data_IF_727233737610
#
_entry.id   IF_727233737610
#
_cell.length_a   1.000
_cell.length_b   1.000
_cell.length_c   1.000
_cell.angle_alpha   90.00
_cell.angle_beta   90.00
_cell.angle_gamma   90.00
#
_symmetry.space_group_name_H-M   'P 1'
#
loop_
_entity.id
_entity.type
_entity.pdbx_description
1 polymer ?
#
# COMPACT_ATOMS: atom_id res chain seq x y z
N UNK A 1 6.37 8.30 -13.60
CA UNK A 1 6.80 7.58 -12.57
C UNK A 1 7.23 8.56 -11.68
N UNK A 2 6.83 8.93 -10.34
CA UNK A 2 6.75 9.81 -9.13
C UNK A 2 8.13 10.46 -9.14
N UNK A 3 8.79 9.77 -9.09
CA UNK A 3 10.28 10.08 -9.65
C UNK A 3 11.10 10.98 -10.33
N UNK A 4 10.49 10.61 -11.39
CA UNK A 4 11.32 11.15 -12.62
C UNK A 4 10.84 12.22 -13.31
N UNK A 5 9.34 12.37 -13.33
CA UNK A 5 8.54 13.39 -13.37
C UNK A 5 7.76 14.33 -12.66
N UNK A 6 7.36 15.21 -12.31
CA UNK A 6 6.53 15.74 -11.20
C UNK A 6 5.09 16.34 -12.13
N UNK A 7 5.15 16.02 -13.05
CA UNK A 7 3.80 16.10 -14.00
C UNK A 7 3.23 15.06 -13.47
N UNK A 8 1.76 15.19 -13.34
CA UNK A 8 0.95 14.53 -13.36
C UNK A 8 0.89 14.09 -11.96
N UNK A 9 1.83 14.32 -11.10
CA UNK A 9 2.27 13.70 -9.93
C UNK A 9 2.83 15.09 -8.75
N UNK A 10 2.24 15.80 -8.73
CA UNK A 10 2.89 17.23 -8.18
C UNK A 10 2.53 17.35 -6.85
N UNK A 11 0.99 16.61 -6.90
CA UNK A 11 0.05 16.93 -5.24
C UNK A 11 0.06 15.66 -4.83
N UNK A 12 0.83 14.56 -5.36
CA UNK A 12 0.77 13.44 -4.51
C UNK A 12 2.34 13.57 -4.00
N UNK A 13 3.43 13.99 -4.90
CA UNK A 13 4.84 13.96 -4.23
C UNK A 13 4.80 15.32 -3.07
N UNK A 14 4.47 16.12 -3.02
CA UNK A 14 3.98 17.55 -2.40
C UNK A 14 3.71 16.53 -1.09
N UNK A 15 2.64 15.84 -0.97
CA UNK A 15 1.57 15.19 0.42
C UNK A 15 2.67 14.10 0.62
N UNK A 16 3.45 13.20 0.10
CA UNK A 16 4.18 12.25 0.40
C UNK A 16 5.76 13.00 1.76
N UNK A 17 6.35 14.62 1.04
CA UNK A 17 7.01 14.79 1.34
C UNK A 17 6.76 15.52 2.66
N UNK A 18 5.67 16.07 2.63
CA UNK A 18 4.76 16.66 3.86
C UNK A 18 4.07 15.81 4.88
N UNK A 19 3.70 14.72 4.82
CA UNK A 19 3.08 13.14 5.54
C UNK A 19 3.76 13.10 6.67
N UNK A 20 5.19 13.08 6.77
CA UNK A 20 6.25 12.46 7.77
C UNK A 20 6.28 13.90 9.32
N UNK A 21 6.34 14.77 8.82
CA UNK A 21 6.09 15.85 9.77
C UNK A 21 4.47 15.87 10.30
N UNK A 22 3.30 15.11 10.50
CA UNK A 22 2.22 15.45 10.78
C UNK A 22 2.44 14.24 11.67
N UNK A 23 2.90 13.49 12.00
CA UNK A 23 2.95 11.97 12.43
C UNK A 23 4.27 11.88 13.56
N UNK A 24 5.04 11.24 14.55
CA UNK A 24 5.89 11.39 15.21
C UNK A 24 6.90 10.35 14.35
N UNK A 25 8.45 10.68 14.47
CA UNK A 25 9.09 9.69 13.20
C UNK A 25 9.40 7.92 13.89
N UNK A 26 8.84 7.30 13.21
CA UNK A 26 8.68 6.04 13.29
C UNK A 26 9.90 4.89 13.71
N UNK A 27 10.19 4.15 14.60
CA UNK A 27 11.19 3.41 14.77
C UNK A 27 11.95 2.38 13.25
N UNK A 28 10.52 1.32 12.78
CA UNK A 28 10.65 1.23 11.64
C UNK A 28 9.58 1.40 11.03
N UNK A 29 9.38 1.56 9.79
CA UNK A 29 8.43 0.96 8.48
C UNK A 29 7.87 -0.27 8.09
N UNK A 30 6.25 -0.75 8.72
CA UNK A 30 6.52 -2.25 7.41
C UNK A 30 4.98 -1.74 6.72
N UNK A 31 5.86 -2.03 5.54
CA UNK A 31 5.32 -2.38 4.01
C UNK A 31 4.48 -3.35 3.87
N UNK A 32 3.27 -2.81 3.33
CA UNK A 32 2.44 -4.09 2.49
C UNK A 32 2.56 -3.66 1.23
N UNK A 33 3.20 -4.49 0.40
CA UNK A 33 3.32 -4.48 -1.10
C UNK A 33 2.70 -4.82 -2.26
N UNK A 34 1.42 -3.58 -3.01
CA UNK A 34 0.92 -4.37 -4.08
C UNK A 34 1.93 -4.83 -5.35
N UNK A 35 3.37 -4.82 -4.98
CA UNK A 35 4.12 -5.46 -6.03
C UNK A 35 4.56 -7.03 -5.29
N UNK A 36 4.36 -7.47 -4.21
CA UNK A 36 4.78 -8.71 -3.85
C UNK A 36 3.76 -9.69 -3.02
N UNK A 37 3.27 -10.35 -4.31
CA UNK A 37 2.72 -11.80 -4.15
C UNK A 37 3.03 -12.90 -4.41
N UNK A 38 2.70 -13.88 -2.90
CA UNK A 38 2.99 -15.08 -2.64
C UNK A 38 2.08 -16.16 -2.29
N UNK A 39 2.32 -17.32 -2.08
CA UNK A 39 1.16 -18.47 -2.16
C UNK A 39 1.12 -18.37 -0.71
N UNK A 40 2.35 -18.09 0.28
CA UNK A 40 2.50 -18.30 1.95
C UNK A 40 2.53 -16.55 2.07
N UNK A 41 2.40 -15.90 2.93
CA UNK A 41 3.18 -14.48 3.23
C UNK A 41 3.94 -14.80 3.59
N UNK A 42 4.70 -13.73 3.01
CA UNK A 42 6.46 -13.67 3.59
C UNK A 42 6.30 -12.02 3.89
N UNK A 43 8.11 -12.27 4.79
CA UNK A 43 8.21 -11.49 5.33
C UNK A 43 9.60 -10.86 4.99
N UNK A 44 10.38 -9.83 4.45
CA UNK A 44 11.48 -9.17 4.18
C UNK A 44 12.67 -9.47 5.62
N UNK A 45 13.25 -10.47 5.41
CA UNK A 45 14.53 -10.57 6.45
C UNK A 45 15.34 -10.28 7.00
N UNK A 46 16.11 -9.73 5.89
CA UNK A 46 17.42 -9.54 5.28
C UNK A 46 17.67 -8.26 5.91
N UNK A 47 18.98 -8.07 6.69
CA UNK A 47 19.63 -6.68 7.00
C UNK A 47 19.93 -5.41 6.67
N UNK A 48 20.44 -5.95 5.24
CA UNK A 48 20.47 -4.60 4.18
C UNK A 48 19.68 -5.24 3.24
N UNK A 49 18.96 -5.29 2.85
CA UNK A 49 18.05 -5.74 1.81
C UNK A 49 18.77 -4.78 0.07
N UNK A 50 19.18 -5.91 -0.82
CA UNK A 50 19.37 -4.96 -2.14
C UNK A 50 18.43 -4.00 -2.68
N UNK A 51 18.13 -3.37 -3.75
CA UNK A 51 16.85 -3.27 -4.56
C UNK A 51 16.71 -3.96 -5.40
N UNK A 52 15.27 -3.88 -5.45
CA UNK A 52 14.98 -4.92 -6.82
C UNK A 52 13.67 -4.11 -7.61
N UNK A 53 14.42 -4.03 -8.89
CA UNK A 53 13.39 -3.39 -9.67
C UNK A 53 12.30 -4.12 -10.60
N UNK A 54 11.31 -4.20 -9.72
CA UNK A 54 10.16 -4.85 -10.38
C UNK A 54 9.56 -4.46 -11.86
N UNK A 55 10.03 -3.06 -12.43
CA UNK A 55 9.24 -2.48 -13.25
C UNK A 55 9.85 -2.64 -14.15
N UNK A 56 9.42 -2.39 -16.33
CA UNK A 56 10.01 -2.18 -17.19
C UNK A 56 9.69 -1.36 -17.76
N UNK A 57 10.44 -0.82 -19.00
CA UNK A 57 9.65 0.36 -19.76
C UNK A 57 10.19 1.36 -19.60
N UNK A 58 10.95 1.84 -17.93
CA UNK A 58 11.21 2.98 -17.99
C UNK A 58 12.69 3.85 -18.69
N UNK A 59 12.85 4.50 -18.49
CA UNK A 59 14.43 5.57 -19.16
C UNK A 59 15.27 4.82 -17.43
N UNK A 60 16.31 4.71 -18.39
CA UNK A 60 17.33 4.27 -17.48
C UNK A 60 17.99 4.78 -16.00
N UNK A 61 17.73 5.88 -15.60
CA UNK A 61 17.81 7.01 -15.03
C UNK A 61 17.01 5.93 -13.63
N UNK A 62 15.80 5.35 -13.96
CA UNK A 62 14.67 5.11 -13.28
C UNK A 62 15.52 4.05 -12.27
N UNK A 63 16.35 3.00 -12.68
CA UNK A 63 17.34 2.29 -12.73
C UNK A 63 18.32 2.47 -11.49
N UNK A 64 18.73 3.46 -11.74
CA UNK A 64 20.00 4.19 -10.65
C UNK A 64 19.03 4.56 -9.02
N UNK A 65 17.90 4.75 -9.06
CA UNK A 65 17.40 4.61 -7.78
C UNK A 65 17.59 3.96 -6.36
N UNK A 66 18.78 4.68 -5.82
CA UNK A 66 18.79 3.82 -5.08
C UNK A 66 17.97 4.16 -3.54
N UNK A 67 17.58 2.85 -2.57
CA UNK A 67 17.02 3.65 -1.46
C UNK A 67 17.35 2.55 -0.10
N UNK A 68 18.68 2.62 0.33
CA UNK A 68 19.48 1.63 1.11
C UNK A 68 18.87 1.50 2.66
N UNK A 69 17.70 1.69 2.65
CA UNK A 69 17.15 1.37 4.15
C UNK A 69 17.75 0.60 5.07
N UNK A 70 18.12 0.17 5.96
CA UNK A 70 18.33 -0.75 6.51
C UNK A 70 16.92 -2.04 6.96
N UNK A 71 17.00 -3.53 7.01
CA UNK A 71 15.98 -4.47 7.59
C UNK A 71 16.01 -4.17 8.73
N UNK A 72 14.84 -4.46 8.89
CA UNK A 72 14.74 -5.06 10.47
C UNK A 72 14.67 -6.57 10.93
N UNK A 73 15.07 -7.73 11.01
CA UNK A 73 14.97 -8.81 11.15
C UNK A 73 14.38 -9.39 12.27
N UNK A 74 14.66 -9.08 13.68
CA UNK A 74 13.89 -9.14 14.76
C UNK A 74 12.58 -8.73 14.79
N UNK A 75 12.30 -7.72 13.83
CA UNK A 75 10.64 -7.39 14.15
C UNK A 75 9.95 -8.50 13.04
N UNK A 76 10.75 -8.78 11.62
CA UNK A 76 10.56 -9.64 10.61
C UNK A 76 9.72 -11.25 11.89
N UNK A 77 10.64 -11.80 12.39
CA UNK A 77 10.60 -13.29 12.92
C UNK A 77 9.67 -12.37 13.71
N UNK A 78 9.82 -11.55 14.68
CA UNK A 78 8.19 -11.53 15.76
C UNK A 78 6.80 -11.35 14.95
N UNK A 79 6.64 -10.62 14.15
CA UNK A 79 5.62 -10.47 12.98
C UNK A 79 5.15 -11.89 12.24
N UNK A 80 6.38 -12.83 12.03
CA UNK A 80 6.12 -14.47 11.95
C UNK A 80 5.36 -15.09 12.82
N UNK A 81 5.75 -14.62 13.80
CA UNK A 81 5.30 -15.63 15.41
C UNK A 81 3.84 -15.01 15.66
N UNK A 82 3.41 -13.77 15.30
CA UNK A 82 1.63 -13.58 15.37
C UNK A 82 1.28 -13.79 14.24
N UNK A 83 1.70 -14.05 12.98
CA UNK A 83 0.97 -14.98 12.12
C UNK A 83 1.04 -16.24 11.83
N UNK A 84 1.61 -16.92 12.59
CA UNK A 84 1.82 -18.00 12.90
C UNK A 84 0.49 -18.65 14.40
N UNK A 85 0.84 -17.58 15.43
CA UNK A 85 -0.18 -17.51 16.84
C UNK A 85 -1.57 -17.33 15.95
N UNK A 86 -2.50 -16.67 15.09
CA UNK A 86 -3.27 -16.11 14.46
C UNK A 86 -4.01 -17.24 13.34
N UNK A 87 -2.67 -18.13 13.12
CA UNK A 87 -3.20 -19.64 11.99
C UNK A 87 -2.92 -19.18 10.69
N UNK A 88 -2.27 -17.99 10.56
CA UNK A 88 -1.51 -17.99 9.30
C UNK A 88 -0.15 -18.01 8.86
N UNK A 89 0.17 -18.98 7.99
CA UNK A 89 1.21 -19.55 7.35
C UNK A 89 1.93 -18.36 7.04
N UNK A 90 3.03 -18.11 7.83
CA UNK A 90 3.99 -16.84 7.33
C UNK A 90 5.41 -17.53 7.01
N UNK A 91 6.20 -16.80 6.16
CA UNK A 91 7.71 -17.13 5.89
C UNK A 91 8.68 -16.09 6.24
N UNK A 92 9.95 -16.04 6.23
CA UNK A 92 10.66 -15.22 6.35
C UNK A 92 11.85 -15.48 5.09
N UNK A 93 11.90 -14.36 4.17
CA UNK A 93 12.42 -13.90 2.64
C UNK A 93 13.94 -13.64 3.45
N UNK A 94 15.03 -14.02 3.19
CA UNK A 94 16.27 -13.59 3.79
C UNK A 94 17.24 -13.01 2.02
N UNK A 95 16.51 -13.06 1.14
CA UNK A 95 17.31 -12.34 -0.15
C UNK A 95 16.03 -11.53 -1.15
N UNK A 96 15.03 -11.42 -0.68
CA UNK A 96 14.36 -10.38 -1.46
C UNK A 96 14.54 -8.80 -1.37
N UNK A 97 14.73 -8.28 -1.98
CA UNK A 97 14.86 -6.87 -1.89
C UNK A 97 13.92 -5.60 -2.21
N UNK A 98 14.34 -4.58 -1.97
CA UNK A 98 12.82 -4.18 -1.82
C UNK A 98 12.44 -3.53 -3.42
N UNK A 99 11.14 -3.96 -3.53
CA UNK A 99 10.34 -3.12 -4.63
C UNK A 99 9.98 -1.86 -4.51
N UNK A 100 9.70 -2.11 -5.84
CA UNK A 100 9.06 0.10 -5.92
C UNK A 100 7.96 0.60 -5.18
N UNK A 101 7.33 -0.44 -4.98
CA UNK A 101 6.00 -0.17 -3.85
C UNK A 101 6.69 0.46 -2.27
N UNK A 102 7.65 0.27 -2.40
CA UNK A 102 8.48 0.54 -0.85
C UNK A 102 9.17 1.76 -1.13
N UNK A 103 10.09 1.29 -2.31
CA UNK A 103 11.40 2.56 -2.40
C UNK A 103 10.75 3.79 -2.78
N UNK A 104 9.37 3.80 -3.66
CA UNK A 104 9.52 5.33 -4.31
C UNK A 104 8.49 6.04 -3.18
N UNK A 105 8.34 5.51 -2.77
CA UNK A 105 7.10 6.50 -1.99
C UNK A 105 8.06 6.86 -0.62
N UNK A 106 9.19 5.54 0.22
CA UNK A 106 9.55 6.02 1.06
C UNK A 106 10.85 6.68 0.35
N UNK A 107 11.54 7.26 -1.04
CA UNK A 107 12.64 8.19 -1.20
C UNK A 107 11.78 9.72 -1.29
N UNK A 108 10.31 10.05 -1.29
CA UNK A 108 9.72 11.02 -1.04
C UNK A 108 9.27 11.57 0.34
N UNK A 109 9.39 10.00 1.67
CA UNK A 109 8.80 10.67 2.68
C UNK A 109 9.95 10.72 3.50
N UNK A 110 11.02 9.93 3.46
CA UNK A 110 12.21 9.96 4.28
C UNK A 110 13.21 9.74 3.68
N UNK A 111 13.83 10.26 2.45
CA UNK A 111 15.18 10.87 1.68
C UNK A 111 16.07 10.27 2.33
N UNK A 112 16.42 10.01 3.28
CA UNK A 112 17.79 10.37 4.40
C UNK A 112 17.97 8.29 4.26
N UNK A 113 16.45 7.54 4.31
CA UNK A 113 16.62 5.53 4.49
C UNK A 113 17.68 5.71 5.60
N UNK A 114 17.42 6.28 6.78
CA UNK A 114 18.12 5.34 8.03
C UNK A 114 16.85 4.70 8.75
N UNK A 115 15.59 4.87 8.01
CA UNK A 115 14.70 4.26 9.19
C UNK A 115 14.65 2.83 8.91
N UNK A 116 14.58 1.81 9.66
CA UNK A 116 14.67 0.50 9.28
C UNK A 116 13.33 0.38 8.50
N UNK A 117 13.62 -0.81 7.65
CA UNK A 117 12.01 -1.07 6.98
C UNK A 117 11.83 -2.56 6.34
N UNK A 118 10.65 -3.52 6.49
CA UNK A 118 10.47 -4.45 6.31
C UNK A 118 9.49 -4.59 5.13
N UNK A 119 9.02 -5.25 4.72
CA UNK A 119 7.84 -5.92 3.75
C UNK A 119 7.17 -6.53 3.80
N UNK A 120 5.68 -7.19 3.89
CA UNK A 120 4.98 -8.18 3.92
C UNK A 120 4.18 -8.62 2.64
N UNK A 121 4.82 -9.65 2.02
CA UNK A 121 3.67 -9.63 0.85
C UNK A 121 2.09 -9.69 1.01
N UNK A 122 1.31 -9.94 -0.41
CA UNK A 122 -0.25 -9.93 -0.33
C UNK A 122 -0.17 -11.71 -0.68
N UNK A 123 -1.10 -12.42 0.00
CA UNK A 123 -1.48 -13.71 -0.67
C UNK A 123 -1.92 -13.91 -2.07
N UNK A 124 -1.48 -14.63 -2.98
CA UNK A 124 -1.70 -14.42 -4.16
C UNK A 124 -3.14 -14.98 -4.75
N UNK A 125 -3.74 -15.62 -3.52
CA UNK A 125 -5.40 -16.08 -3.68
C UNK A 125 -6.01 -14.72 -3.63
N UNK A 126 -5.14 -13.10 -3.30
CA UNK A 126 -5.82 -11.79 -3.74
C UNK A 126 -7.35 -11.98 -2.72
N UNK A 127 -7.69 -12.99 -2.37
CA UNK A 127 -9.08 -12.62 -1.30
C UNK A 127 -9.09 -12.12 -0.35
N UNK A 128 -10.09 -11.04 -0.61
CA UNK A 128 -10.20 -9.66 0.60
C UNK A 128 -10.46 -10.05 2.28
N UNK A 129 -11.34 -10.97 2.09
CA UNK A 129 -11.39 -11.71 3.99
C UNK A 129 -10.59 -11.91 4.39
N UNK A 130 -9.18 -12.60 3.43
CA UNK A 130 -8.04 -13.11 4.27
C UNK A 130 -7.33 -12.22 4.22
N UNK A 131 -6.77 -10.80 3.38
CA UNK A 131 -6.74 -9.52 3.52
C UNK A 131 -6.56 -8.78 4.98
N UNK A 132 -7.79 -8.73 5.40
CA UNK A 132 -9.00 -8.37 5.82
C UNK A 132 -8.15 -9.01 7.46
N UNK A 133 -8.05 -10.34 7.80
CA UNK A 133 -7.43 -11.09 8.60
C UNK A 133 -5.72 -11.63 9.24
N UNK A 134 -5.28 -11.07 7.83
CA UNK A 134 -4.54 -10.79 7.96
C UNK A 134 -3.49 -9.04 8.66
N UNK A 135 -4.57 -8.44 8.37
CA UNK A 135 -4.93 -7.03 9.12
C UNK A 135 -4.69 -7.38 10.80
N UNK A 136 -5.70 -7.72 10.30
CA UNK A 136 -5.93 -7.98 12.36
C UNK A 136 -5.04 -9.06 12.95
N UNK A 137 -4.81 -9.87 12.45
CA UNK A 137 -3.13 -10.96 12.89
C UNK A 137 -2.72 -9.46 13.35
N UNK A 138 -1.64 -8.10 12.80
CA UNK A 138 -1.08 -7.49 12.87
C UNK A 138 -1.79 -6.44 13.97
N UNK A 139 -2.63 -6.62 14.43
CA UNK A 139 -3.40 -5.58 15.27
C UNK A 139 -2.30 -5.17 16.75
N UNK A 140 -1.87 -6.03 17.23
CA UNK A 140 -1.28 -5.86 18.35
C UNK A 140 0.43 -4.29 17.71
N UNK A 141 0.68 -4.93 16.65
CA UNK A 141 1.56 -3.91 16.29
C UNK A 141 1.16 -2.74 16.61
N UNK A 142 0.19 -1.94 16.26
CA UNK A 142 -0.32 -1.12 16.60
C UNK A 142 -0.14 -0.26 18.04
N UNK A 143 0.26 -0.83 18.58
CA UNK A 143 0.66 0.07 20.41
C UNK A 143 2.57 0.14 20.35
N UNK A 144 2.71 -0.16 19.45
CA UNK A 144 4.43 0.14 19.23
C UNK A 144 4.75 1.71 18.02
N UNK A 145 5.94 2.16 18.43
CA UNK A 145 6.20 3.13 17.14
C UNK A 145 6.34 2.68 15.99
N UNK A 146 5.57 2.41 14.99
CA UNK A 146 5.51 1.69 14.14
C UNK A 146 4.91 2.49 12.74
N UNK A 147 5.02 2.77 11.72
CA UNK A 147 4.47 3.42 10.52
C UNK A 147 4.32 2.15 9.84
N UNK A 148 3.04 1.94 9.37
CA UNK A 148 2.35 0.73 8.68
C UNK A 148 1.64 1.78 7.75
N UNK A 149 2.42 1.24 6.36
CA UNK A 149 2.18 1.83 4.72
C UNK A 149 1.62 0.77 4.27
N UNK A 150 0.72 0.80 3.75
CA UNK A 150 0.15 -0.09 2.54
C UNK A 150 0.15 0.61 1.53
N UNK A 151 1.15 0.47 0.56
CA UNK A 151 1.21 0.75 -0.55
C UNK A 151 0.92 -0.41 -1.45
N UNK A 152 -0.64 0.78 -2.54
CA UNK A 152 -1.19 -0.17 -3.46
C UNK A 152 -1.45 1.92 -4.27
N UNK A 153 -2.85 1.23 -4.73
CA UNK A 153 -3.11 2.85 -5.24
C UNK A 153 -5.16 2.45 -5.79
N UNK A 154 -5.26 3.53 -5.36
CA UNK A 154 -6.68 3.19 -5.76
C UNK A 154 -7.38 3.33 -6.84
N UNK A 155 -6.90 3.52 -7.65
CA UNK A 155 -7.12 3.12 -9.24
C UNK A 155 -6.11 2.06 -10.55
N UNK A 156 -5.92 1.27 -10.58
CA UNK A 156 -4.96 0.66 -11.15
C UNK A 156 -5.33 -0.48 -12.28
N UNK A 157 -6.13 0.21 -13.63
CA UNK A 157 -6.11 -0.07 -14.56
C UNK A 157 -4.99 -0.30 -15.86
N UNK A 158 -3.90 -0.45 -15.93
CA UNK A 158 -2.60 -0.79 -16.57
C UNK A 158 -3.33 -0.45 -18.19
N UNK A 159 -4.32 -0.95 -18.68
CA UNK A 159 -4.82 -0.85 -19.93
C UNK A 159 -5.58 0.73 -20.27
N UNK A 160 -6.40 1.40 -19.26
CA UNK A 160 -6.58 2.66 -19.30
C UNK A 160 -5.27 3.65 -19.46
N UNK A 161 -4.87 3.11 -18.01
CA UNK A 161 -3.22 4.43 -18.19
C UNK A 161 -2.78 4.47 -18.85
N UNK A 162 -2.90 3.11 -19.69
CA UNK A 162 -1.22 3.11 -21.33
C UNK A 162 -2.23 3.44 -22.12
N UNK A 163 -3.36 3.55 -22.65
CA UNK A 163 -3.83 4.51 -23.53
C UNK A 163 -4.06 5.96 -23.74
N UNK A 164 -4.95 6.29 -24.64
CA UNK A 164 -5.30 7.88 -24.65
C UNK A 164 -6.02 8.14 -24.20
N UNK A 165 -5.72 9.35 -22.92
CA UNK A 165 -6.22 9.64 -22.18
C UNK A 165 -6.85 10.71 -22.89
N UNK A 166 -8.17 10.92 -23.05
CA UNK A 166 -8.48 13.10 -23.08
C UNK A 166 -8.82 13.78 -21.83
N UNK A 167 -8.40 15.05 -21.43
CA UNK A 167 -8.64 15.94 -20.58
C UNK A 167 -9.67 15.39 -19.43
N UNK A 168 -10.79 14.96 -19.85
CA UNK A 168 -11.98 15.43 -18.93
C UNK A 168 -11.45 13.65 -17.74
N UNK A 169 -11.67 14.02 -16.56
CA UNK A 169 -12.17 12.92 -15.54
C UNK A 169 -12.72 12.15 -16.15
N UNK A 170 -12.79 10.45 -15.50
CA UNK A 170 -12.65 9.11 -16.39
C UNK A 170 -14.35 9.28 -15.12
N UNK A 171 -15.29 9.51 -15.40
CA UNK A 171 -16.51 8.85 -14.79
C UNK A 171 -16.50 7.44 -13.87
N UNK A 172 -16.35 7.06 -14.38
CA UNK A 172 -16.21 4.86 -13.49
C UNK A 172 -15.13 5.26 -12.90
N UNK A 173 -13.31 5.70 -12.53
CA UNK A 173 -13.25 6.40 -11.28
C UNK A 173 -13.22 7.24 -10.87
N UNK A 174 -14.28 7.96 -10.41
CA UNK A 174 -15.37 9.15 -9.88
C UNK A 174 -15.79 8.33 -9.01
N UNK A 175 -16.49 7.09 -9.81
CA UNK A 175 -17.69 6.67 -8.94
C UNK A 175 -17.05 5.57 -7.66
N UNK A 176 -16.23 4.93 -8.35
CA UNK A 176 -15.36 4.07 -7.63
C UNK A 176 -14.85 4.62 -6.24
N UNK A 177 -14.21 6.13 -6.73
CA UNK A 177 -13.50 7.08 -5.27
C UNK A 177 -14.27 7.47 -4.46
N UNK A 178 -15.64 7.84 -4.83
CA UNK A 178 -16.58 8.05 -4.15
C UNK A 178 -17.06 7.01 -3.37
N UNK A 179 -17.37 5.79 -3.96
CA UNK A 179 -17.25 4.49 -2.89
C UNK A 179 -16.91 3.91 -1.89
N UNK A 180 -15.45 4.49 -1.96
CA UNK A 180 -14.26 4.07 -1.30
C UNK A 180 -13.88 5.16 -0.26
N UNK A 181 -14.47 6.36 -0.54
CA UNK A 181 -14.15 7.52 0.27
C UNK A 181 -15.21 7.48 1.36
N UNK A 182 -16.59 6.77 0.66
CA UNK A 182 -18.11 6.38 2.32
C UNK A 182 -17.33 5.31 2.53
N UNK A 183 -16.77 4.11 2.42
CA UNK A 183 -16.77 3.10 2.70
C UNK A 183 -14.95 3.28 3.97
N UNK A 184 -14.49 3.83 3.82
CA UNK A 184 -13.41 4.02 4.51
C UNK A 184 -13.83 5.57 5.33
N UNK A 185 -13.98 6.30 5.21
CA UNK A 185 -14.44 7.59 5.92
C UNK A 185 -15.56 7.81 6.38
N UNK A 186 -16.66 7.48 5.98
CA UNK A 186 -18.17 7.86 6.44
C UNK A 186 -18.54 7.52 7.91
N UNK A 187 -18.81 8.56 8.85
CA UNK A 187 -18.33 8.36 10.35
C UNK A 187 -20.07 7.50 10.95
N UNK A 188 -21.08 7.93 9.46
CA UNK A 188 -22.25 7.46 10.12
C UNK A 188 -22.17 4.98 9.42
N UNK A 189 -21.14 4.92 8.87
CA UNK A 189 -21.27 4.05 8.44
C UNK A 189 -20.74 2.45 9.40
N UNK A 190 -21.64 1.63 9.70
CA UNK A 190 -21.29 1.01 10.72
C UNK A 190 -20.14 -0.12 10.30
N UNK A 191 -19.42 -0.56 11.65
CA UNK A 191 -17.86 -1.29 11.05
C UNK A 191 -18.20 -2.83 10.32
N UNK A 192 -19.12 -3.27 10.98
CA UNK A 192 -19.44 -4.75 10.29
C UNK A 192 -19.92 -4.58 8.93
N UNK A 193 -20.45 -3.52 8.35
CA UNK A 193 -20.99 -2.77 7.35
C UNK A 193 -20.02 -2.16 6.39
N UNK A 194 -19.22 -2.02 6.73
CA UNK A 194 -17.76 -1.07 6.28
C UNK A 194 -16.82 -2.12 5.48
N UNK A 195 -16.62 -3.40 6.80
CA UNK A 195 -16.30 -4.40 6.45
C UNK A 195 -16.88 -5.28 5.24
N UNK A 196 -17.85 -5.71 5.40
CA UNK A 196 -18.37 -6.33 4.19
C UNK A 196 -18.59 -5.72 2.48
N UNK A 197 -18.22 -4.16 2.80
CA UNK A 197 -18.23 -3.41 1.87
C UNK A 197 -16.83 -3.52 1.01
N UNK A 198 -15.70 -3.66 2.06
CA UNK A 198 -14.66 -4.14 1.76
C UNK A 198 -14.56 -5.56 0.96
N UNK A 199 -15.54 -6.34 1.84
CA UNK A 199 -15.09 -7.85 1.27
C UNK A 199 -15.75 -8.29 -0.02
N UNK A 200 -17.02 -7.50 -0.01
CA UNK A 200 -17.62 -7.67 -1.59
C UNK A 200 -17.47 -6.46 -2.51
N UNK A 201 -15.97 -5.56 -2.14
CA UNK A 201 -15.69 -4.20 -3.30
C UNK A 201 -16.12 -4.59 -4.81
N UNK A 202 -15.60 -5.99 -5.01
CA UNK A 202 -15.77 -6.21 -6.90
C UNK A 202 -17.21 -5.18 -7.44
N UNK A 203 -17.92 -5.35 -5.90
CA UNK A 203 -19.54 -4.91 -6.38
C UNK A 203 -19.73 -3.49 -6.59
N UNK A 204 -18.57 -2.72 -6.14
CA UNK A 204 -18.46 -1.19 -6.18
C UNK A 204 -18.92 -0.97 -7.40
N UNK A 205 -19.41 0.46 -7.88
CA UNK A 205 -19.61 1.16 -8.70
C UNK A 205 -18.06 1.39 -9.17
N UNK A 206 -18.07 0.62 -10.68
CA UNK A 206 -16.76 0.33 -11.45
C UNK A 206 -15.47 -0.12 -11.12
N UNK A 207 -16.04 -0.87 -9.87
CA UNK A 207 -15.14 -1.70 -9.51
C UNK A 207 -13.55 -2.52 -10.33
N UNK A 208 -14.26 -3.08 -11.51
CA UNK A 208 -13.39 -4.25 -12.08
C UNK A 208 -12.78 -3.27 -12.87
N UNK A 209 -13.15 -2.17 -13.78
CA UNK A 209 -13.20 -1.11 -14.21
C UNK A 209 -12.04 -0.59 -13.64
N UNK A 210 -11.85 -0.28 -12.51
CA UNK A 210 -10.44 0.36 -11.77
C UNK A 210 -9.65 -0.45 -11.34
N UNK A 211 -9.79 -1.64 -10.61
CA UNK A 211 -8.96 -2.54 -10.76
C UNK A 211 -9.68 -4.37 -11.43
N UNK A 212 -8.99 -3.88 -12.40
CA UNK A 212 -9.29 -5.32 -13.18
C UNK A 212 -8.88 -6.68 -12.46
N UNK A 213 -7.94 -6.65 -11.32
CA UNK A 213 -7.42 -7.42 -10.04
C UNK A 213 -6.91 -6.79 -9.17
N UNK A 214 -7.12 -7.40 -8.07
CA UNK A 214 -7.28 -7.00 -6.50
C UNK A 214 -6.22 -6.20 -6.41
N UNK A 215 -4.82 -6.74 -6.60
CA UNK A 215 -3.87 -6.71 -5.82
C UNK A 215 -3.27 -5.12 -5.39
N UNK A 216 -3.46 -3.90 -6.19
CA UNK A 216 -3.34 -2.73 -5.89
C UNK A 216 -3.78 -2.46 -4.68
N UNK A 217 -5.23 -2.63 -4.62
CA UNK A 217 -6.13 -2.18 -3.35
C UNK A 217 -5.96 -3.12 -2.18
N UNK A 218 -5.53 -4.40 -2.00
CA UNK A 218 -5.30 -5.39 -0.79
C UNK A 218 -4.95 -4.48 0.58
N UNK A 219 -3.68 -3.79 -0.23
CA UNK A 219 -3.11 -3.12 0.98
C UNK A 219 -4.11 -2.23 2.12
N UNK A 220 -4.60 -1.65 0.98
CA UNK A 220 -6.04 -1.00 2.21
C UNK A 220 -6.66 -1.56 3.10
N UNK A 221 -7.02 -2.77 2.13
CA UNK A 221 -7.53 -3.58 3.29
C UNK A 221 -6.98 -4.51 4.84
N UNK A 222 -5.45 -4.78 4.34
CA UNK A 222 -4.70 -5.50 5.46
C UNK A 222 -4.77 -3.96 6.31
N UNK A 223 -4.22 -3.02 5.74
CA UNK A 223 -4.35 -1.77 7.10
C UNK A 223 -5.79 -0.93 7.63
N UNK A 224 -6.95 -1.61 6.98
CA UNK A 224 -8.32 -1.65 7.53
C UNK A 224 -8.34 -2.59 8.32
N UNK A 225 -8.14 -3.86 7.80
CA UNK A 225 -8.32 -4.83 8.79
C UNK A 225 -7.53 -5.27 9.97
N UNK A 226 -6.22 -4.46 10.38
CA UNK A 226 -5.34 -3.87 11.43
C UNK A 226 -5.95 -2.65 12.33
N UNK A 227 -6.30 -1.79 11.97
CA UNK A 227 -6.85 -0.93 12.13
C UNK A 227 -8.67 -0.85 13.14
N UNK A 228 -9.78 -1.42 12.44
CA UNK A 228 -10.76 -2.06 12.55
C UNK A 228 -11.45 -0.94 13.09
N UNK A 229 -11.70 0.59 12.14
CA UNK A 229 -11.99 1.68 12.57
C UNK A 229 -12.38 2.49 11.38
N UNK A 230 -12.89 3.35 11.13
CA UNK A 230 -12.79 4.77 10.10
C UNK A 230 -11.58 5.52 9.99
N UNK A 231 -11.17 4.90 8.96
CA UNK A 231 -10.13 6.38 8.48
C UNK A 231 -10.20 7.92 7.86
N UNK A 232 -9.08 9.08 8.36
CA UNK A 232 -9.35 9.98 7.93
C UNK A 232 -8.56 9.91 6.35
N UNK A 233 -9.71 10.14 4.87
CA UNK A 233 -9.18 10.72 4.28
C UNK A 233 -7.77 11.87 4.16
N UNK A 234 -6.71 11.48 4.16
CA UNK A 234 -5.34 12.82 4.45
C UNK A 234 -4.81 12.79 2.84
N UNK A 235 -5.91 12.22 1.58
CA UNK A 235 -4.93 12.75 0.37
C UNK A 235 -6.16 12.22 -0.69
N UNK A 236 -6.60 12.78 -1.36
CA UNK A 236 -7.70 13.02 -2.77
C UNK A 236 -7.10 14.04 -3.45
N UNK A 237 -6.54 13.69 -4.65
CA UNK A 237 -6.28 14.09 -6.15
C UNK A 237 -6.15 13.42 -7.15
N UNK A 238 -5.97 14.45 -8.00
CA UNK A 238 -5.71 13.35 -9.65
C UNK A 238 -4.42 13.10 -9.53
N UNK A 239 -3.91 12.07 -9.69
CA UNK A 239 -2.34 11.20 -10.07
C UNK A 239 -2.79 10.38 -11.31
N UNK A 240 -1.59 11.15 -12.71
CA UNK A 240 -1.54 10.35 -13.88
C UNK A 240 -3.20 10.78 -14.22
N UNK A 241 -3.84 11.70 -14.34
CA UNK A 241 -5.15 11.65 -14.82
C UNK A 241 -6.26 10.59 -14.11
N UNK A 242 -5.86 9.92 -12.78
CA UNK A 242 -7.35 9.81 -12.06
C UNK A 242 -7.34 10.29 -10.58
N UNK A 243 -8.20 10.24 -10.59
CA UNK A 243 -8.64 10.59 -9.03
C UNK A 243 -7.99 9.28 -7.98
N UNK A 244 -7.49 9.72 -7.00
CA UNK A 244 -6.91 8.84 -6.52
C UNK A 244 -6.68 9.36 -4.56
N UNK A 245 -7.04 8.70 -4.03
CA UNK A 245 -7.01 8.73 -2.51
C UNK A 245 -5.89 8.19 -1.45
N UNK A 246 -5.60 8.81 -0.42
CA UNK A 246 -5.37 7.84 0.60
C UNK A 246 -5.97 7.95 2.00
N UNK A 247 -5.82 7.60 2.88
CA UNK A 247 -6.63 7.06 4.14
C UNK A 247 -5.86 6.20 5.17
N UNK A 248 -6.04 7.39 6.27
CA UNK A 248 -5.00 6.87 7.89
C UNK A 248 -5.84 6.57 8.49
N UNK A 249 -5.26 5.80 9.83
CA UNK A 249 -5.51 5.11 11.06
C UNK A 249 -5.06 5.68 11.73
#
# INVERSE_FOLDING_TARGET
>A
MPLLSEDGYERMNSFLREFPSTIPEPEAIVVISAHWEEPVVSITAHKNPPMLYDYKGFPPESYQFNYPAPGRPRLASRIQAMLETAGIEARLDYERGFDHGLFVPLMLMYPAANIPCLQISLSSSLDATFHIELGRALAPLKNENLLILGSGFSFHNMQVMMGKQDDTIDEKNRQFEEWLAQTCSDPDLDLNERELRLIEWDRAPAARYCHPREEHLLPLHVCFGMARAQATKVFQDVVSGFISSAYQW
#
